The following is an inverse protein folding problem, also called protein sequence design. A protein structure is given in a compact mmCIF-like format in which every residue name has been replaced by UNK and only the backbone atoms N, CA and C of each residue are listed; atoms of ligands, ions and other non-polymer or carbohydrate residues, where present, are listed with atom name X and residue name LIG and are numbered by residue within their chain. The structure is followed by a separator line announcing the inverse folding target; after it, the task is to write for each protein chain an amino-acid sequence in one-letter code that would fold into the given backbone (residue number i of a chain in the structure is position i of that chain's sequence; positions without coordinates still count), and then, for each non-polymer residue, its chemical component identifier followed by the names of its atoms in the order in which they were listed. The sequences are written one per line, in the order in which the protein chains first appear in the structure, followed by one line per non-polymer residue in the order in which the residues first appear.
data_IF_528025835256
#
_entry.id   IF_528025835256
#
_cell.length_a   1.000
_cell.length_b   1.000
_cell.length_c   1.000
_cell.angle_alpha   90.00
_cell.angle_beta   90.00
_cell.angle_gamma   90.00
#
_symmetry.space_group_name_H-M   'P 1'
#
loop_
_entity.id
_entity.type
_entity.pdbx_description
1 polymer ?
#
# COMPACT_ATOMS: atom_id res chain seq x y z
N UNK A 1 18.81 2.97 44.14
CA UNK A 1 19.16 4.02 44.05
C UNK A 1 20.21 3.79 42.44
N UNK A 2 19.92 3.62 41.31
CA UNK A 2 20.30 3.69 40.27
C UNK A 2 20.72 5.25 39.57
N UNK A 3 21.66 5.18 39.14
CA UNK A 3 22.18 6.79 38.25
C UNK A 3 23.09 7.50 38.41
N UNK A 4 24.03 7.46 39.28
CA UNK A 4 25.70 8.32 39.82
C UNK A 4 26.40 8.39 38.23
N UNK A 5 26.42 7.75 37.50
CA UNK A 5 27.07 7.76 36.19
C UNK A 5 26.12 7.16 35.16
N UNK A 6 26.39 7.89 33.25
CA UNK A 6 25.91 7.05 32.26
C UNK A 6 27.11 5.99 32.03
N UNK A 7 26.25 4.69 31.88
CA UNK A 7 26.75 3.82 31.51
C UNK A 7 26.55 3.68 30.27
N UNK A 8 27.87 3.60 29.44
CA UNK A 8 27.56 3.45 27.51
C UNK A 8 26.62 2.13 27.51
N UNK A 9 25.65 1.80 27.05
CA UNK A 9 24.70 0.55 26.66
C UNK A 9 25.13 0.22 25.29
N UNK A 10 25.50 1.22 24.34
CA UNK A 10 25.93 0.87 22.62
C UNK A 10 27.73 -0.18 22.65
N UNK A 11 27.27 -0.89 22.45
CA UNK A 11 28.91 -1.33 22.27
C UNK A 11 29.00 -1.94 20.55
N UNK A 12 29.84 -2.35 20.17
CA UNK A 12 30.13 -2.75 18.98
C UNK A 12 29.41 -3.91 18.19
N UNK A 13 28.61 -4.52 19.32
CA UNK A 13 28.12 -6.23 18.71
C UNK A 13 26.68 -5.78 19.35
N UNK A 14 26.20 -4.68 19.48
CA UNK A 14 24.81 -3.94 19.35
C UNK A 14 24.57 -2.57 18.82
N UNK A 15 25.57 -1.80 18.01
CA UNK A 15 25.23 -0.84 17.37
C UNK A 15 25.65 -1.62 15.65
N UNK A 16 24.63 -1.59 14.81
CA UNK A 16 24.32 -2.00 14.02
C UNK A 16 24.91 -0.94 13.01
N UNK A 17 25.88 -1.41 12.03
CA UNK A 17 26.75 -0.65 11.13
C UNK A 17 25.80 0.01 10.19
N UNK A 18 25.81 1.48 10.24
CA UNK A 18 24.33 1.93 9.34
C UNK A 18 25.14 1.79 7.90
N UNK A 19 24.24 0.47 7.50
CA UNK A 19 24.84 0.40 5.47
C UNK A 19 23.60 0.78 4.89
N UNK A 20 23.15 2.23 5.28
CA UNK A 20 22.21 2.74 4.00
C UNK A 20 22.98 4.20 4.01
N UNK A 21 23.47 3.76 2.33
CA UNK A 21 23.41 4.38 1.61
C UNK A 21 22.99 4.79 0.89
N UNK A 22 22.69 6.25 0.88
CA UNK A 22 21.53 6.94 0.48
C UNK A 22 21.23 6.93 -0.55
N UNK A 23 20.94 6.33 -1.15
CA UNK A 23 20.01 5.82 -2.76
C UNK A 23 19.45 6.43 -3.04
N UNK A 24 19.41 7.79 -2.79
CA UNK A 24 18.83 8.88 -3.05
C UNK A 24 19.38 9.77 -4.58
N UNK A 25 19.07 8.87 -6.39
CA UNK A 25 19.44 9.34 -7.24
C UNK A 25 18.15 10.55 -7.73
N UNK A 26 18.96 11.41 -7.74
CA UNK A 26 18.57 13.12 -8.33
C UNK A 26 17.63 12.72 -8.76
N UNK A 27 17.31 11.94 -10.27
CA UNK A 27 16.41 11.75 -11.13
C UNK A 27 15.26 11.31 -10.87
N UNK A 28 14.75 11.21 -9.41
CA UNK A 28 13.57 9.69 -8.71
C UNK A 28 13.59 11.29 -7.50
N UNK A 29 12.16 11.84 -8.27
CA UNK A 29 11.05 13.03 -7.51
C UNK A 29 9.66 12.61 -7.44
N UNK A 30 9.32 12.96 -6.64
CA UNK A 30 8.12 12.50 -5.88
C UNK A 30 7.25 13.05 -7.11
N UNK A 31 5.89 12.63 -7.28
CA UNK A 31 5.26 13.64 -8.06
C UNK A 31 4.58 14.45 -7.36
N UNK A 32 4.03 15.69 -7.98
CA UNK A 32 3.11 16.72 -7.98
C UNK A 32 1.84 16.28 -7.15
N UNK A 33 0.77 17.25 -6.17
CA UNK A 33 -0.45 16.99 -6.49
C UNK A 33 -1.24 16.91 -7.81
N UNK A 34 -0.89 17.41 -8.56
CA UNK A 34 -1.57 17.54 -9.74
C UNK A 34 -1.55 16.00 -10.27
N UNK A 35 0.01 15.80 -10.50
CA UNK A 35 0.42 14.85 -10.81
C UNK A 35 -0.18 13.73 -10.55
N UNK A 36 -0.29 13.25 -9.35
CA UNK A 36 -0.81 12.59 -8.46
C UNK A 36 -2.05 12.32 -8.40
N UNK A 37 -2.93 13.09 -8.81
CA UNK A 37 -4.44 13.32 -9.15
C UNK A 37 -4.63 12.90 -10.69
N UNK A 38 -4.51 13.98 -11.58
CA UNK A 38 -4.07 12.81 -12.69
C UNK A 38 -3.68 11.06 -13.65
N UNK A 39 -2.57 10.81 -12.09
CA UNK A 39 -2.58 9.38 -11.80
C UNK A 39 -3.41 8.68 -11.45
N UNK A 40 -3.99 9.06 -10.55
CA UNK A 40 -4.99 8.47 -10.11
C UNK A 40 -6.63 8.01 -10.99
N UNK A 41 -6.45 9.44 -11.91
CA UNK A 41 -7.71 9.65 -12.74
C UNK A 41 -7.57 8.63 -14.07
N UNK A 42 -6.23 8.82 -14.33
CA UNK A 42 -6.19 8.00 -15.45
C UNK A 42 -6.39 6.74 -15.35
N UNK A 43 -5.53 5.86 -14.17
CA UNK A 43 -5.91 4.39 -13.81
C UNK A 43 -7.23 4.17 -13.15
N UNK A 44 -8.23 4.95 -13.06
CA UNK A 44 -9.66 5.33 -13.15
C UNK A 44 -10.20 4.42 -14.34
N UNK A 45 -9.81 5.61 -15.27
CA UNK A 45 -10.39 6.01 -16.67
C UNK A 45 -9.87 4.71 -17.47
N UNK A 46 -8.59 4.06 -17.34
CA UNK A 46 -8.77 2.92 -18.15
C UNK A 46 -9.07 1.72 -17.49
N UNK A 47 -9.59 1.91 -16.10
CA UNK A 47 -10.42 1.13 -15.80
C UNK A 47 -12.47 1.02 -16.33
N UNK A 48 -12.65 2.38 -16.69
CA UNK A 48 -13.85 2.37 -17.07
C UNK A 48 -13.69 2.34 -18.81
N UNK A 49 -12.81 2.58 -19.30
CA UNK A 49 -12.84 2.19 -20.89
C UNK A 49 -12.39 0.54 -21.01
N UNK A 50 -11.81 -0.28 -20.08
CA UNK A 50 -12.10 -1.51 -20.32
C UNK A 50 -13.25 -1.85 -20.23
N UNK A 51 -14.04 -1.48 -18.93
CA UNK A 51 -15.68 -2.29 -18.70
C UNK A 51 -16.37 -1.87 -19.85
N UNK A 52 -15.78 -0.65 -20.45
CA UNK A 52 -16.91 -0.43 -21.33
C UNK A 52 -16.79 -0.73 -23.09
N UNK A 53 -15.37 -1.40 -22.84
CA UNK A 53 -15.29 -2.47 -24.03
C UNK A 53 -15.54 -4.01 -24.00
N UNK A 54 -16.33 -4.29 -21.99
CA UNK A 54 -16.81 -5.36 -21.88
C UNK A 54 -15.95 -6.69 -22.00
N UNK A 55 -14.52 -5.95 -21.52
CA UNK A 55 -13.60 -6.86 -21.23
C UNK A 55 -13.61 -7.38 -19.67
N UNK A 56 -13.27 -8.65 -19.82
CA UNK A 56 -13.48 -9.13 -18.21
C UNK A 56 -12.15 -8.48 -17.10
N UNK A 57 -10.94 -8.17 -18.08
CA UNK A 57 -10.29 -7.61 -17.04
C UNK A 57 -10.21 -6.35 -16.19
N UNK A 58 -11.50 -5.72 -16.49
CA UNK A 58 -11.88 -4.16 -15.47
C UNK A 58 -11.58 -4.45 -14.32
N UNK A 59 -12.08 -5.74 -13.53
CA UNK A 59 -12.09 -6.22 -11.94
C UNK A 59 -10.17 -5.94 -11.67
N UNK A 60 -9.58 -6.62 -12.07
CA UNK A 60 -7.88 -6.61 -12.08
C UNK A 60 -7.48 -4.94 -12.33
N UNK A 61 -8.19 -4.31 -13.30
CA UNK A 61 -8.16 -3.14 -13.09
C UNK A 61 -8.27 -2.24 -12.17
N UNK A 62 -9.36 -2.21 -11.46
CA UNK A 62 -10.40 -1.38 -10.47
C UNK A 62 -9.13 -1.97 -9.27
N UNK A 63 -9.02 -3.42 -8.88
CA UNK A 63 -8.19 -3.64 -7.87
C UNK A 63 -6.72 -2.90 -7.84
N UNK A 64 -5.93 -2.76 -9.15
CA UNK A 64 -4.88 -1.74 -9.21
C UNK A 64 -4.82 -0.29 -9.30
N UNK A 65 -5.99 0.55 -9.69
CA UNK A 65 -6.32 1.74 -9.37
C UNK A 65 -6.70 1.79 -7.75
N UNK A 66 -7.26 0.90 -7.06
CA UNK A 66 -7.81 1.11 -5.84
C UNK A 66 -6.12 1.00 -5.14
N UNK A 67 -5.49 -0.05 -5.24
CA UNK A 67 -4.03 -0.20 -4.36
C UNK A 67 -3.09 0.76 -4.90
N UNK A 68 -3.22 1.71 -5.68
CA UNK A 68 -1.98 3.37 -6.01
C UNK A 68 -3.03 3.70 -5.05
N UNK A 69 -4.01 3.96 -4.95
CA UNK A 69 -5.13 4.73 -3.63
C UNK A 69 -4.41 4.85 -2.45
N UNK A 70 -4.45 3.35 -2.09
CA UNK A 70 -4.07 2.88 -0.81
C UNK A 70 -2.81 2.61 -0.65
N UNK A 71 -1.64 2.97 -1.58
CA UNK A 71 -0.40 3.44 -1.51
C UNK A 71 -0.34 4.26 -1.20
N UNK A 72 -0.64 5.26 -1.21
CA UNK A 72 -0.28 6.48 -1.09
C UNK A 72 -1.09 7.10 -0.12
N UNK A 73 -2.52 6.70 0.81
CA UNK A 73 -3.15 6.86 1.86
C UNK A 73 -2.70 6.26 2.55
N UNK A 74 -2.07 5.18 2.98
CA UNK A 74 -1.19 5.16 4.01
C UNK A 74 0.00 4.97 3.82
N UNK A 75 0.81 5.35 2.63
CA UNK A 75 2.23 5.52 2.83
C UNK A 75 2.93 4.69 2.83
N UNK A 76 2.24 3.54 2.17
CA UNK A 76 2.96 1.86 1.93
C UNK A 76 4.07 2.07 0.70
N UNK A 77 5.33 1.09 1.30
CA UNK A 77 5.86 0.41 0.10
C UNK A 77 5.28 -0.33 -0.43
N UNK A 78 5.67 -1.01 -1.59
CA UNK A 78 5.24 -1.98 -2.83
C UNK A 78 4.74 -3.05 -2.53
N UNK A 79 5.70 -3.94 -1.52
CA UNK A 79 5.43 -4.57 -0.57
C UNK A 79 4.73 -5.01 0.48
N UNK A 80 4.59 -3.98 1.11
CA UNK A 80 3.51 -3.55 2.54
C UNK A 80 2.33 -3.86 1.63
N UNK A 81 2.37 -3.06 1.14
CA UNK A 81 0.18 -2.95 0.21
C UNK A 81 0.24 -4.66 -0.62
N UNK A 82 1.15 -4.63 -1.00
CA UNK A 82 1.07 -6.28 -2.03
C UNK A 82 0.51 -7.10 -0.98
N UNK A 83 0.67 -7.16 0.00
CA UNK A 83 0.63 -8.85 1.18
C UNK A 83 -0.27 -7.72 2.10
N UNK A 84 -1.56 -6.43 1.87
CA UNK A 84 -2.53 -6.76 3.04
C UNK A 84 -3.78 -7.73 3.11
N UNK A 85 -3.67 -7.80 4.20
CA UNK A 85 -5.50 -8.59 4.22
C UNK A 85 -6.28 -8.08 4.36
N UNK A 86 -7.45 -8.09 4.74
CA UNK A 86 -8.91 -7.38 4.85
C UNK A 86 -9.08 -7.32 6.49
N UNK A 87 -8.30 -8.03 7.42
CA UNK A 87 -7.82 -8.12 8.69
C UNK A 87 -6.78 -6.95 9.35
N UNK A 88 -6.26 -6.76 8.20
CA UNK A 88 -5.19 -5.53 8.86
C UNK A 88 -5.45 -4.28 9.09
N UNK A 89 -6.95 -3.60 9.08
CA UNK A 89 -7.72 -3.04 9.42
C UNK A 89 -8.45 -2.76 10.89
N UNK A 90 -8.28 -1.71 11.30
CA UNK A 90 -9.23 -1.55 12.61
C UNK A 90 -10.36 -0.83 12.92
N UNK A 91 -10.57 -0.57 13.76
CA UNK A 91 -11.36 1.00 14.48
C UNK A 91 -10.27 1.83 15.32
N UNK A 92 -10.76 3.44 14.82
CA UNK A 92 -9.74 4.19 16.06
C UNK A 92 -11.35 5.07 16.65
N UNK A 93 -10.71 4.73 17.85
CA UNK A 93 -11.99 5.68 18.61
C UNK A 93 -12.16 7.25 18.62
N UNK A 94 -10.71 7.59 18.28
CA UNK A 94 -10.50 9.18 18.19
C UNK A 94 -10.66 9.52 16.51
N UNK A 95 -11.03 8.65 15.57
CA UNK A 95 -11.54 8.76 14.09
C UNK A 95 -12.36 8.12 13.95
N UNK A 96 -13.37 8.09 14.28
CA UNK A 96 -14.87 7.67 13.89
C UNK A 96 -15.29 7.81 12.88
N UNK A 97 -15.30 8.46 11.99
CA UNK A 97 -15.02 8.95 10.33
C UNK A 97 -15.06 8.08 9.50
N UNK A 98 -13.49 6.84 10.08
CA UNK A 98 -13.31 5.74 9.19
C UNK A 98 -13.63 4.73 9.31
N UNK A 99 -14.61 4.52 10.10
CA UNK A 99 -15.50 3.16 11.09
C UNK A 99 -14.25 2.01 11.17
N UNK A 100 -14.25 1.04 10.47
CA UNK A 100 -13.48 -0.39 10.37
C UNK A 100 -11.98 0.22 10.28
N UNK A 101 -11.98 1.35 8.97
CA UNK A 101 -10.61 1.35 8.01
C UNK A 101 -9.88 2.79 9.40
N UNK A 102 -9.99 2.96 10.80
CA UNK A 102 -9.71 4.36 11.45
C UNK A 102 -7.90 3.68 11.18
N UNK A 103 -7.42 2.78 11.55
CA UNK A 103 -6.35 2.45 11.62
C UNK A 103 -6.07 1.18 10.80
N UNK A 104 -4.79 1.34 10.23
CA UNK A 104 -3.77 0.03 9.35
C UNK A 104 -2.56 -0.44 10.19
N UNK A 105 -3.01 -2.06 10.34
CA UNK A 105 -1.38 -2.68 10.89
C UNK A 105 -0.63 -3.16 10.15
N UNK A 106 0.58 -2.55 9.69
CA UNK A 106 1.64 -2.85 8.56
C UNK A 106 2.48 -4.21 9.26
N UNK A 107 1.92 -5.33 8.97
CA UNK A 107 2.86 -6.97 10.01
C UNK A 107 4.04 -7.17 9.15
N UNK A 108 4.24 -6.40 7.56
CA UNK A 108 5.35 -7.11 7.11
C UNK A 108 6.64 -5.67 6.45
N UNK A 109 6.42 -5.02 7.34
CA UNK A 109 7.64 -3.76 7.60
C UNK A 109 9.16 -4.13 6.64
N UNK A 110 9.75 -3.07 6.56
CA UNK A 110 11.22 -3.36 6.18
C UNK A 110 11.79 -3.44 7.39
N UNK A 111 12.67 -4.93 7.30
CA UNK A 111 13.70 -5.57 8.32
C UNK A 111 14.68 -5.10 8.34
N UNK A 112 15.37 -4.80 9.62
CA UNK A 112 17.33 -4.98 8.97
C UNK A 112 17.44 -6.22 8.81
N UNK A 113 18.77 -6.28 8.30
CA UNK A 113 19.63 -7.57 8.42
C UNK A 113 19.39 -8.22 9.37
N UNK A 114 18.95 -9.36 9.15
CA UNK A 114 18.99 -10.56 10.27
C UNK A 114 17.48 -10.76 11.30
N UNK A 115 17.13 -9.31 11.18
CA UNK A 115 15.65 -8.73 11.94
C UNK A 115 14.55 -9.50 11.50
N UNK A 116 13.62 -9.61 12.47
CA UNK A 116 11.98 -9.72 11.97
C UNK A 116 11.23 -8.58 11.53
N UNK A 117 10.22 -8.98 10.35
CA UNK A 117 9.73 -7.98 9.66
C UNK A 117 9.29 -6.97 11.12
N UNK A 118 9.45 -5.22 10.85
CA UNK A 118 8.95 -4.32 11.67
C UNK A 118 7.82 -4.29 11.31
N UNK A 119 6.74 -4.11 12.32
CA UNK A 119 5.51 -3.90 12.77
C UNK A 119 5.12 -2.47 12.96
N UNK A 120 4.63 -1.62 12.27
CA UNK A 120 3.97 -0.37 12.51
C UNK A 120 2.19 -0.12 12.59
N UNK A 121 1.60 0.94 12.95
CA UNK A 121 0.39 1.37 12.87
C UNK A 121 0.46 2.47 11.93
N UNK A 122 -0.28 2.58 11.39
CA UNK A 122 -0.61 3.86 10.31
C UNK A 122 -2.49 4.15 10.62
N UNK A 123 -2.50 5.55 10.97
CA UNK A 123 -4.07 6.39 11.30
C UNK A 123 -4.14 6.46 9.69
N UNK A 124 -5.91 6.47 9.24
CA UNK A 124 -6.44 6.86 8.30
C UNK A 124 -6.53 8.16 8.57
N UNK A 125 -5.56 8.65 7.23
CA UNK A 125 -6.30 10.28 7.28
C UNK A 125 -7.21 10.66 5.82
N UNK A 126 -6.99 10.39 4.96
CA UNK A 126 -7.16 10.26 3.68
C UNK A 126 -9.31 10.13 3.66
N UNK A 127 -10.10 10.72 4.11
CA UNK A 127 -11.57 9.76 4.08
C UNK A 127 -11.81 9.74 2.17
N UNK A 128 -10.71 9.75 1.16
CA UNK A 128 -11.58 9.43 0.15
C UNK A 128 -10.66 7.85 -0.47
N UNK A 129 -9.46 7.59 0.32
CA UNK A 129 -8.97 6.59 0.16
C UNK A 129 -9.50 5.31 0.93
N UNK A 130 -10.21 5.77 2.02
CA UNK A 130 -10.88 4.41 2.68
C UNK A 130 -12.44 4.43 1.99
N UNK A 131 -13.29 5.55 1.41
CA UNK A 131 -14.16 5.07 0.76
C UNK A 131 -13.71 4.30 -0.60
N UNK A 132 -12.69 4.56 -1.09
CA UNK A 132 -12.14 3.46 -2.45
C UNK A 132 -11.52 2.23 -1.95
N UNK A 133 -10.94 2.35 -0.77
CA UNK A 133 -10.90 0.83 -0.48
C UNK A 133 -12.16 0.06 0.33
N UNK A 134 -12.97 0.65 0.45
CA UNK A 134 -14.76 0.08 1.59
C UNK A 134 -15.22 -0.78 -0.03
N UNK A 135 -15.46 0.47 -1.02
CA UNK A 135 -15.80 0.28 -2.37
C UNK A 135 -15.61 -1.12 -2.94
N UNK A 136 -14.15 -1.58 -2.76
CA UNK A 136 -13.20 -2.08 -3.14
C UNK A 136 -13.77 -3.22 -2.44
N UNK A 137 -13.44 -3.49 -0.85
CA UNK A 137 -13.93 -4.69 -0.34
C UNK A 137 -15.12 -5.05 0.02
N UNK A 138 -16.22 -3.96 -0.18
CA UNK A 138 -17.60 -4.92 -0.02
C UNK A 138 -18.09 -5.11 -1.41
N UNK A 139 -17.96 -4.44 -2.61
CA UNK A 139 -18.54 -4.45 -3.71
C UNK A 139 -17.36 -5.29 -4.86
N UNK A 140 -16.29 -4.90 -5.43
CA UNK A 140 -15.42 -5.52 -6.40
C UNK A 140 -14.83 -6.58 -5.77
N UNK A 141 -14.22 -6.86 -4.99
CA UNK A 141 -13.50 -7.91 -4.22
C UNK A 141 -14.11 -9.20 -4.13
N UNK A 142 -15.25 -9.00 -3.54
CA UNK A 142 -16.03 -10.36 -3.56
C UNK A 142 -16.19 -11.28 -5.21
N UNK A 143 -16.25 -10.14 -5.66
CA UNK A 143 -16.36 -10.99 -7.42
C UNK A 143 -15.07 -11.51 -8.09
N UNK A 144 -13.57 -10.82 -7.21
CA UNK A 144 -12.35 -11.81 -7.54
C UNK A 144 -11.63 -12.85 -6.39
N UNK A 145 -12.53 -12.29 -5.23
CA UNK A 145 -11.58 -13.40 -4.10
C UNK A 145 -12.24 -14.59 -4.09
N UNK A 146 -11.62 -15.67 -3.74
CA UNK A 146 -11.93 -17.49 -3.97
C UNK A 146 -12.46 -17.15 -2.36
N UNK A 147 -13.38 -18.24 -2.32
CA UNK A 147 -14.23 -18.18 -0.68
C UNK A 147 -12.63 -18.61 0.59
N UNK A 148 -12.76 -18.02 1.20
CA UNK A 148 -11.82 -18.20 2.30
C UNK A 148 -10.75 -17.02 2.02
N UNK A 149 -10.46 -16.30 0.79
CA UNK A 149 -9.40 -15.44 0.92
C UNK A 149 -8.72 -14.59 1.54
N UNK A 150 -8.15 -14.13 2.68
CA UNK A 150 -8.01 -13.32 3.34
C UNK A 150 -7.10 -11.81 2.51
N UNK A 151 -6.90 -12.16 1.50
CA UNK A 151 -5.66 -10.96 0.64
C UNK A 151 -7.00 -10.01 0.10
N UNK A 152 -6.35 -8.96 0.55
CA UNK A 152 -6.68 -7.62 0.09
C UNK A 152 -6.95 -7.29 -1.30
N UNK A 153 -5.76 -8.04 -1.87
CA UNK A 153 -5.38 -7.73 -3.69
C UNK A 153 -5.22 -9.12 -4.36
N UNK A 154 -6.46 -10.00 -4.61
CA UNK A 154 -6.77 -10.67 -5.02
C UNK A 154 -6.12 -10.88 -6.34
N UNK A 155 -5.83 -12.07 -6.73
CA UNK A 155 -6.07 -12.21 -8.85
C UNK A 155 -7.10 -12.86 -8.89
N UNK A 156 -7.85 -13.70 -10.29
CA UNK A 156 -8.61 -14.32 -10.21
C UNK A 156 -7.78 -16.22 -10.25
N UNK A 157 -6.72 -16.10 -10.17
CA UNK A 157 -6.02 -17.44 -10.24
C UNK A 157 -5.69 -17.56 -8.65
N UNK A 158 -6.32 -17.06 -8.03
CA UNK A 158 -6.65 -17.04 -6.47
C UNK A 158 -5.43 -16.64 -5.60
N UNK A 159 -4.67 -16.16 -6.13
CA UNK A 159 -3.16 -15.49 -5.27
C UNK A 159 -3.29 -13.68 -5.26
N UNK A 160 -2.20 -13.62 -4.67
CA UNK A 160 -2.13 -12.29 -4.61
C UNK A 160 -1.53 -11.13 -5.54
N UNK A 161 -1.54 -10.38 -5.64
CA UNK A 161 -1.37 -9.64 -7.08
C UNK A 161 0.63 -9.42 -6.69
N UNK A 162 1.04 -9.92 -8.46
CA UNK A 162 2.63 -10.01 -7.71
C UNK A 162 3.12 -8.39 -8.17
N UNK A 163 4.28 -8.40 -7.42
CA UNK A 163 5.02 -7.27 -7.49
C UNK A 163 5.42 -6.50 -8.81
N UNK A 164 5.76 -7.78 -9.80
CA UNK A 164 5.79 -7.23 -11.40
C UNK A 164 4.25 -6.38 -11.86
N UNK A 165 3.41 -7.33 -11.34
CA UNK A 165 2.08 -6.53 -11.90
C UNK A 165 1.84 -5.27 -11.75
N UNK A 166 2.16 -4.39 -10.32
CA UNK A 166 1.95 -3.41 -9.35
C UNK A 166 2.92 -2.54 -10.26
N UNK A 167 4.56 -2.82 -10.82
CA UNK A 167 5.46 -2.38 -11.69
C UNK A 167 4.54 -1.78 -13.08
N UNK A 168 4.20 -2.94 -13.66
CA UNK A 168 3.69 -2.91 -14.98
C UNK A 168 2.61 -2.00 -15.05
N UNK A 169 1.66 -1.99 -14.47
CA UNK A 169 0.32 -1.17 -14.29
C UNK A 169 1.07 0.43 -13.83
N UNK A 170 1.26 0.55 -13.01
CA UNK A 170 2.03 1.91 -12.37
C UNK A 170 3.07 2.54 -13.89
N UNK A 171 3.53 1.64 -13.95
CA UNK A 171 4.72 2.07 -15.37
C UNK A 171 3.53 2.31 -16.94
N UNK A 172 2.28 1.77 -17.15
CA UNK A 172 1.47 1.74 -17.89
C UNK A 172 0.78 3.67 -18.26
N UNK A 173 0.19 3.91 -16.39
CA UNK A 173 -0.22 5.07 -16.22
C UNK A 173 0.47 5.98 -16.46
N UNK A 174 1.76 6.13 -15.80
CA UNK A 174 3.07 7.13 -15.91
C UNK A 174 3.61 7.34 -18.12
N UNK A 175 3.01 5.82 -18.50
CA UNK A 175 3.59 6.34 -20.24
C UNK A 175 2.13 7.14 -20.72
N UNK A 176 0.78 6.85 -20.13
CA UNK A 176 -0.36 7.14 -20.91
C UNK A 176 -0.58 8.82 -20.73
N UNK A 177 0.10 9.19 -19.35
CA UNK A 177 0.69 10.70 -18.75
C UNK A 177 2.15 11.11 -18.87
N UNK A 178 2.70 10.39 -19.91
CA UNK A 178 4.25 11.20 -20.08
C UNK A 178 5.12 11.45 -18.75
N UNK A 179 4.51 10.63 -18.05
CA UNK A 179 5.54 10.84 -16.58
C UNK A 179 6.25 9.86 -16.40
#
# INVERSE_FOLDING_TARGET
RFGTHPTQVCHQWNTATHVQEAEGRGGLRAFSVEELQAFFDCADELVVASRRRGRKGWLAGFRDATLFKVAYGWGLRRREVRVLDTTDFGVNPHAAEFDRLGVLYVRHGKAMAGSAPKQRSVLSVFGWATECLEEWMTDIRPLLARAGSRALWPTERGGRVSETRIDDHFGLVRRELSL
#
